data_IF_430035333623
#
_entry.id   IF_430035333623
#
_cell.length_a   1.000
_cell.length_b   1.000
_cell.length_c   1.000
_cell.angle_alpha   90.00
_cell.angle_beta   90.00
_cell.angle_gamma   90.00
#
_symmetry.space_group_name_H-M   'P 1'
#
loop_
_entity.id
_entity.type
_entity.pdbx_description
1 polymer ?
#
# COMPACT_ATOMS: atom_id res chain seq x y z
N UNK A 1 15.20 -12.83 -12.08
CA UNK A 1 13.57 -12.32 -13.10
C UNK A 1 12.45 -12.41 -11.71
N UNK A 2 12.07 -13.94 -11.97
CA UNK A 2 10.63 -13.90 -10.75
C UNK A 2 10.61 -13.41 -9.51
N UNK A 3 12.04 -13.58 -9.17
CA UNK A 3 11.82 -12.91 -7.43
C UNK A 3 12.29 -10.88 -7.34
N UNK A 4 12.59 -10.46 -8.65
CA UNK A 4 12.59 -9.40 -9.20
C UNK A 4 11.03 -8.52 -9.05
N UNK A 5 10.34 -9.41 -10.20
CA UNK A 5 8.97 -8.95 -9.84
C UNK A 5 8.18 -8.82 -8.83
N UNK A 6 8.66 -10.00 -8.44
CA UNK A 6 7.86 -10.44 -6.49
C UNK A 6 8.55 -9.33 -5.86
N UNK A 7 9.11 -8.87 -5.97
CA UNK A 7 9.69 -7.27 -4.75
C UNK A 7 9.31 -6.19 -5.41
N UNK A 8 8.76 -6.04 -6.32
CA UNK A 8 8.10 -4.99 -7.16
C UNK A 8 6.28 -4.89 -6.70
N UNK A 9 5.79 -5.67 -6.44
CA UNK A 9 4.74 -5.89 -5.83
C UNK A 9 4.56 -4.98 -4.49
N UNK A 10 5.82 -5.85 -3.64
CA UNK A 10 5.95 -5.16 -2.28
C UNK A 10 5.83 -3.75 -2.45
N UNK A 11 6.65 -3.69 -3.33
CA UNK A 11 7.23 -1.62 -3.30
C UNK A 11 6.15 -1.35 -3.96
N UNK A 12 4.82 -1.48 -4.63
CA UNK A 12 3.98 -0.47 -5.38
C UNK A 12 2.92 -0.77 -4.08
N UNK A 13 2.55 -1.76 -3.26
CA UNK A 13 2.08 -1.83 -2.19
C UNK A 13 2.16 -0.45 -1.01
N UNK A 14 4.10 -0.38 -1.00
CA UNK A 14 3.77 0.85 -0.30
C UNK A 14 3.93 2.26 -0.79
N UNK A 15 4.19 2.23 -1.88
CA UNK A 15 3.59 3.11 -2.72
C UNK A 15 1.99 3.53 -2.55
N UNK A 16 0.63 2.51 -2.72
CA UNK A 16 -0.49 2.61 -2.53
C UNK A 16 -0.39 3.57 -0.97
N UNK A 17 -0.26 2.49 0.07
CA UNK A 17 -0.26 3.10 1.37
C UNK A 17 0.44 4.92 1.38
N UNK A 18 1.59 4.92 0.78
CA UNK A 18 2.04 6.25 0.99
C UNK A 18 1.13 7.56 0.32
N UNK A 19 0.21 6.85 -1.20
CA UNK A 19 -0.29 8.00 -1.64
C UNK A 19 -1.56 8.39 -1.11
N UNK A 20 -2.23 7.16 -0.03
CA UNK A 20 -3.15 7.18 0.43
C UNK A 20 -3.25 8.21 2.16
N UNK A 21 -2.13 8.39 2.32
CA UNK A 21 -1.51 8.78 3.15
C UNK A 21 -1.60 8.01 4.55
N UNK A 22 -1.93 6.82 4.48
CA UNK A 22 -1.97 5.85 5.95
C UNK A 22 -0.49 5.47 6.23
N UNK A 23 -0.72 5.67 7.80
CA UNK A 23 -0.01 4.69 8.56
C UNK A 23 -0.16 3.23 7.88
N UNK A 24 1.19 2.29 8.46
CA UNK A 24 1.01 0.48 8.57
C UNK A 24 -0.38 -0.18 8.76
N UNK A 25 -0.61 0.63 10.00
CA UNK A 25 -1.62 0.07 10.98
C UNK A 25 -2.99 0.55 10.09
N UNK A 26 -3.08 1.49 10.15
CA UNK A 26 -4.34 2.22 9.20
C UNK A 26 -4.13 1.68 8.25
N UNK A 27 -3.61 0.87 7.17
CA UNK A 27 -3.55 -0.02 5.74
C UNK A 27 -4.09 -1.02 6.35
N UNK A 28 -3.42 -1.95 8.02
CA UNK A 28 -3.97 -3.02 8.04
C UNK A 28 -5.46 -3.57 8.42
N UNK A 29 -5.67 -1.85 9.25
CA UNK A 29 -7.39 -1.99 9.52
C UNK A 29 -8.23 -1.45 8.33
N UNK A 30 -7.69 -1.03 7.30
CA UNK A 30 -8.82 -0.90 6.11
C UNK A 30 -8.87 -2.23 5.23
N UNK A 31 -7.52 -3.38 5.29
CA UNK A 31 -7.37 -4.25 4.42
C UNK A 31 -7.99 -5.50 5.49
N UNK A 32 -7.78 -5.82 6.55
CA UNK A 32 -8.43 -7.07 7.81
C UNK A 32 -7.16 -7.50 7.59
N UNK A 33 -5.71 -6.96 7.74
CA UNK A 33 -4.57 -7.53 7.79
C UNK A 33 -3.44 -7.14 8.91
N UNK A 34 -2.88 -8.11 9.38
CA UNK A 34 -1.97 -7.93 10.47
C UNK A 34 -0.82 -6.58 10.17
N UNK A 35 -0.64 -5.57 10.83
CA UNK A 35 0.44 -4.41 10.49
C UNK A 35 1.78 -5.38 10.08
N UNK A 36 2.36 -5.92 11.23
CA UNK A 36 3.17 -6.87 11.09
C UNK A 36 3.48 -7.28 9.89
N UNK A 37 2.38 -7.93 9.01
CA UNK A 37 2.56 -8.70 7.79
C UNK A 37 2.37 -7.39 7.05
N UNK A 38 1.89 -6.26 7.33
CA UNK A 38 2.59 -5.32 5.96
C UNK A 38 3.71 -4.71 6.13
N UNK A 39 4.16 -4.70 7.39
CA UNK A 39 5.36 -4.38 7.60
C UNK A 39 7.05 -5.43 6.98
N UNK A 40 5.91 -6.59 7.19
CA UNK A 40 6.90 -7.84 6.18
C UNK A 40 7.12 -7.78 4.79
N UNK A 41 5.59 -7.74 4.08
CA UNK A 41 5.79 -7.32 3.01
C UNK A 41 6.68 -6.01 2.67
N UNK A 42 6.63 -4.89 3.35
CA UNK A 42 7.10 -3.34 2.85
C UNK A 42 8.61 -3.82 2.96
N UNK A 43 9.26 -4.26 3.70
CA UNK A 43 10.72 -4.48 3.70
C UNK A 43 10.83 -5.51 3.34
N UNK A 44 10.19 -6.22 2.42
CA UNK A 44 11.03 -7.77 1.33
C UNK A 44 11.61 -8.96 2.19
N UNK A 45 10.45 -9.10 3.50
CA UNK A 45 11.11 -10.34 4.37
C UNK A 45 10.06 -11.06 3.79
N UNK A 46 8.69 -10.79 3.05
CA UNK A 46 7.70 -11.68 2.70
C UNK A 46 6.93 -11.37 1.75
N UNK A 47 6.66 -12.58 0.60
CA UNK A 47 5.91 -11.96 -0.90
C UNK A 47 4.34 -11.71 -0.15
N UNK A 48 3.81 -10.58 -0.93
CA UNK A 48 2.45 -10.01 -0.54
C UNK A 48 1.64 -11.64 -1.22
N UNK A 49 0.86 -12.18 -0.09
CA UNK A 49 0.05 -13.23 -0.63
C UNK A 49 -1.26 -12.87 -1.81
N UNK A 50 -1.38 -13.50 -2.51
CA UNK A 50 -2.45 -13.49 -3.97
C UNK A 50 -3.81 -12.64 -3.43
N UNK A 51 -4.40 -13.32 -2.09
CA UNK A 51 -5.80 -12.89 -1.40
C UNK A 51 -5.45 -11.40 -0.77
N UNK A 52 -4.10 -11.13 -1.03
CA UNK A 52 -4.28 -9.50 -0.74
C UNK A 52 -4.88 -8.81 -2.10
N UNK A 53 -4.74 -8.86 -2.51
CA UNK A 53 -5.11 -8.50 -3.98
C UNK A 53 -6.49 -8.10 -3.93
N UNK A 54 -7.04 -9.29 -3.65
CA UNK A 54 -8.71 -9.22 -3.31
C UNK A 54 -8.70 -8.25 -2.46
N UNK A 55 -8.12 -8.18 -1.41
CA UNK A 55 -8.29 -7.27 -0.18
C UNK A 55 -8.52 -5.41 -0.42
N UNK A 56 -7.15 -5.61 -1.76
CA UNK A 56 -7.09 -4.12 -1.87
C UNK A 56 -8.34 -3.92 -3.20
N UNK A 57 -8.83 -4.64 -3.63
CA UNK A 57 -9.77 -4.65 -4.57
C UNK A 57 -10.78 -4.48 -4.79
N UNK A 58 -10.82 -4.53 -3.30
CA UNK A 58 -12.53 -4.35 -2.38
C UNK A 58 -12.22 -2.87 -1.62
N UNK A 59 -10.87 -2.32 -1.61
CA UNK A 59 -10.76 -0.64 -1.17
C UNK A 59 -10.39 0.00 -2.65
N UNK A 60 -9.65 -0.30 -3.14
CA UNK A 60 -9.32 0.88 -4.38
C UNK A 60 -9.37 -0.10 -5.68
N UNK A 61 -10.31 -0.82 -6.50
CA UNK A 61 -9.98 -1.52 -7.24
C UNK A 61 -8.87 -0.91 -8.85
N UNK A 62 -9.28 0.22 -9.16
CA UNK A 62 -8.57 1.39 -9.84
C UNK A 62 -6.85 1.01 -9.93
N UNK A 63 -6.73 0.90 -8.71
CA UNK A 63 -5.38 0.39 -8.46
C UNK A 63 -4.79 -1.04 -8.39
N UNK A 64 -5.31 -1.92 -8.81
CA UNK A 64 -5.25 -3.43 -8.30
C UNK A 64 -4.28 -3.92 -10.00
N UNK A 65 -4.68 -3.46 -11.10
CA UNK A 65 -3.92 -3.96 -11.92
C UNK A 65 -2.54 -3.22 -12.22
N UNK A 66 -2.57 -1.95 -12.03
CA UNK A 66 -1.02 -1.62 -11.70
C UNK A 66 -0.59 -2.08 -10.53
N UNK A 67 -0.71 -2.85 -9.45
CA UNK A 67 -0.36 -3.08 -8.30
C UNK A 67 -0.05 -4.71 -8.46
N UNK A 68 -0.60 -5.09 -9.65
CA UNK A 68 -0.08 -6.30 -9.96
C UNK A 68 0.84 -6.27 -11.03
N UNK A 69 0.36 -6.16 -12.39
CA UNK A 69 1.38 -5.79 -13.23
C UNK A 69 2.01 -4.63 -13.35
N UNK A 70 2.51 -3.63 -12.95
CA UNK A 70 3.04 -2.29 -12.82
C UNK A 70 2.52 -1.83 -14.11
N UNK A 71 1.63 -2.11 -15.23
CA UNK A 71 1.32 -1.39 -15.69
C UNK A 71 0.11 -0.53 -15.67
N UNK A 72 -0.41 0.42 -16.60
CA UNK A 72 -2.00 1.03 -16.67
C UNK A 72 -2.76 1.44 -17.83
N UNK A 73 -3.86 1.29 -17.56
CA UNK A 73 -5.14 1.26 -18.71
C UNK A 73 -5.64 2.12 -18.36
N UNK A 74 -5.41 3.31 -18.49
CA UNK A 74 -5.90 5.40 -17.97
C UNK A 74 -7.29 4.92 -18.50
N UNK A 75 -7.80 4.76 -19.68
CA UNK A 75 -8.80 4.67 -20.48
C UNK A 75 -9.94 3.58 -19.81
N UNK A 76 -9.44 2.58 -19.30
CA UNK A 76 -10.64 1.59 -18.15
C UNK A 76 -9.94 2.37 -16.76
N UNK A 77 -9.62 3.31 -16.12
CA UNK A 77 -9.73 3.35 -15.01
C UNK A 77 -8.62 2.74 -14.04
N UNK A 78 -7.84 1.78 -14.66
CA UNK A 78 -6.49 0.92 -14.06
C UNK A 78 -5.36 2.42 -13.94
N UNK A 79 -5.03 2.72 -13.15
CA UNK A 79 -4.06 4.13 -12.89
C UNK A 79 -3.13 3.35 -11.57
N UNK A 80 -2.04 3.91 -11.54
CA UNK A 80 -0.96 4.47 -10.53
C UNK A 80 -1.46 5.49 -9.44
N UNK A 81 -1.68 5.09 -8.21
CA UNK A 81 -1.84 6.14 -7.15
C UNK A 81 -1.18 7.38 -7.27
N UNK A 82 -1.64 8.84 -7.50
CA UNK A 82 -1.19 9.62 -7.35
C UNK A 82 -0.62 10.10 -5.81
N UNK A 83 0.51 10.17 -5.35
CA UNK A 83 1.12 10.65 -4.51
C UNK A 83 1.35 12.36 -4.66
N UNK A 84 0.86 12.88 -3.81
CA UNK A 84 1.35 14.00 -3.12
C UNK A 84 2.25 13.82 -1.89
N UNK A 85 3.78 13.60 -3.10
CA UNK A 85 4.96 13.60 -1.82
C UNK A 85 5.02 15.05 -1.02
N UNK A 86 4.20 14.96 0.15
CA UNK A 86 4.46 15.31 1.10
C UNK A 86 5.62 14.61 2.41
N UNK A 87 6.91 14.52 1.90
CA UNK A 87 7.56 13.57 2.51
C UNK A 87 7.52 13.76 4.00
N UNK A 88 7.13 15.14 4.77
CA UNK A 88 6.31 15.56 6.17
C UNK A 88 5.33 14.89 6.73
N UNK A 89 4.31 14.28 5.86
CA UNK A 89 2.24 13.78 5.84
C UNK A 89 2.92 13.02 6.96
N UNK A 90 3.64 11.58 7.23
CA UNK A 90 3.66 10.34 8.11
C UNK A 90 4.04 10.84 9.33
N UNK A 91 5.30 11.89 9.41
CA UNK A 91 5.36 12.11 10.79
C UNK A 91 4.86 13.07 11.74
N UNK A 92 4.12 13.99 10.87
CA UNK A 92 3.15 14.54 11.53
C UNK A 92 2.23 14.20 12.06
N UNK A 93 1.29 13.15 11.15
CA UNK A 93 -0.15 11.76 11.62
C UNK A 93 0.80 11.30 12.75
N UNK A 94 1.67 10.64 12.91
CA UNK A 94 1.92 10.12 14.15
C UNK A 94 2.48 10.96 15.43
N UNK A 95 3.04 12.17 14.80
CA UNK A 95 2.99 13.14 16.19
C UNK A 95 1.06 13.42 16.73
N UNK A 96 0.49 13.45 15.90
CA UNK A 96 -1.23 13.57 15.97
C UNK A 96 -1.48 12.64 16.95
N UNK A 97 -1.63 11.54 16.32
CA UNK A 97 -2.42 9.89 17.19
C UNK A 97 -1.56 9.92 18.27
N UNK A 98 -1.06 10.32 18.86
CA UNK A 98 -0.31 10.36 19.84
C UNK A 98 -0.69 11.27 20.95
N UNK A 99 -1.55 12.27 20.65
CA UNK A 99 -1.90 13.12 21.53
C UNK A 99 -3.12 13.22 21.78
N UNK A 100 -3.88 12.42 21.49
CA UNK A 100 -5.21 11.97 21.66
C UNK A 100 -5.75 10.62 22.50
N UNK A 101 -4.24 10.42 23.19
CA UNK A 101 -4.68 9.76 24.72
C UNK A 101 -4.37 9.60 25.63
N UNK A 102 -4.48 11.22 25.79
CA UNK A 102 -4.09 11.82 27.29
C UNK A 102 -5.02 12.37 28.12
#
# INVERSE_FOLDING_TARGET
>A
MEDEEKMLINQRLKKLRLAYKLTRDELAIKLGIKSGQIAAIENERQLMPAWYLEAIHRKWPEHVYWLATGLQIPDQGHIEPKAELEEDFVERRLKENKRDHY
#
